data_IF_501441771817
#
_entry.id   IF_501441771817
#
_cell.length_a   1.000
_cell.length_b   1.000
_cell.length_c   1.000
_cell.angle_alpha   90.00
_cell.angle_beta   90.00
_cell.angle_gamma   90.00
#
_symmetry.space_group_name_H-M   'P 1'
#
loop_
_entity.id
_entity.type
_entity.pdbx_description
1 polymer ?
#
# COMPACT_ATOMS: atom_id res chain seq x y z
N UNK A 1 27.59 8.93 42.25
CA UNK A 1 27.60 9.38 41.14
C UNK A 1 26.62 8.52 39.95
N UNK A 2 25.91 8.25 40.33
CA UNK A 2 25.11 6.97 39.64
C UNK A 2 23.75 7.18 39.64
N UNK A 3 22.86 7.87 40.14
CA UNK A 3 21.69 8.06 39.60
C UNK A 3 20.91 8.22 37.93
N UNK A 4 21.75 9.11 37.44
CA UNK A 4 21.37 10.19 36.38
C UNK A 4 21.15 8.99 35.33
N UNK A 5 22.02 8.00 35.14
CA UNK A 5 21.82 7.08 33.66
C UNK A 5 20.24 6.04 33.65
N UNK A 6 19.94 5.65 35.22
CA UNK A 6 18.47 5.08 35.00
C UNK A 6 17.14 5.92 34.32
N UNK A 7 17.44 7.23 34.60
CA UNK A 7 16.35 7.63 34.51
C UNK A 7 15.80 8.34 32.54
N UNK A 8 17.19 8.50 32.06
CA UNK A 8 17.04 8.19 30.48
C UNK A 8 16.99 6.85 29.41
N UNK A 9 16.84 5.74 30.16
CA UNK A 9 16.71 4.88 29.60
C UNK A 9 15.47 3.98 29.94
N UNK A 10 14.22 4.81 30.71
CA UNK A 10 13.30 5.32 30.85
C UNK A 10 12.47 5.64 29.93
N UNK A 11 12.71 6.95 29.77
CA UNK A 11 12.42 7.91 28.96
C UNK A 11 12.62 7.56 27.02
N UNK A 12 13.05 6.83 27.12
CA UNK A 12 12.99 6.33 25.27
C UNK A 12 12.31 4.67 24.92
N UNK A 13 11.80 4.12 26.03
CA UNK A 13 10.93 3.35 25.95
C UNK A 13 9.17 3.30 26.38
N UNK A 14 9.38 4.94 27.13
CA UNK A 14 7.55 5.31 27.34
C UNK A 14 7.01 5.78 26.28
N UNK A 15 6.71 4.86 24.79
CA UNK A 15 6.20 5.45 23.68
C UNK A 15 4.60 4.99 24.36
N UNK A 16 3.85 6.33 24.88
CA UNK A 16 2.74 6.04 26.13
C UNK A 16 1.76 5.07 25.25
N UNK A 17 2.10 3.89 25.05
CA UNK A 17 0.84 2.73 25.08
C UNK A 17 -0.35 3.24 25.50
N UNK A 18 -1.34 3.77 24.27
CA UNK A 18 -2.55 4.34 24.38
C UNK A 18 -2.94 3.78 25.54
N UNK A 19 -4.36 4.27 26.17
CA UNK A 19 -4.83 3.18 27.39
C UNK A 19 -5.85 2.32 26.14
N UNK A 20 -5.96 1.08 26.81
CA UNK A 20 -6.60 -0.15 26.44
C UNK A 20 -8.14 0.74 25.64
N UNK A 21 -7.98 0.04 24.15
CA UNK A 21 -9.23 0.47 23.48
C UNK A 21 -9.55 1.62 22.66
N UNK A 22 -8.17 2.66 23.11
CA UNK A 22 -8.06 3.74 21.92
C UNK A 22 -7.33 3.27 20.27
N UNK A 23 -7.80 4.20 19.54
CA UNK A 23 -7.21 3.98 18.53
C UNK A 23 -5.65 4.82 17.97
N UNK A 24 -5.36 3.64 17.76
CA UNK A 24 -3.76 4.16 17.23
C UNK A 24 -3.87 4.69 15.67
N UNK A 25 -2.52 5.32 16.11
CA UNK A 25 -1.85 5.32 14.09
C UNK A 25 -1.41 4.50 13.56
N UNK A 26 -1.66 4.04 12.69
CA UNK A 26 -1.29 2.68 11.69
C UNK A 26 -0.59 2.84 10.35
N UNK A 27 -0.15 2.00 9.58
CA UNK A 27 0.41 2.23 8.40
C UNK A 27 -0.41 0.93 7.75
N UNK A 28 -0.70 1.52 6.52
CA UNK A 28 -1.41 -0.09 5.85
C UNK A 28 -0.05 0.40 4.32
N UNK A 29 0.31 -0.83 4.91
CA UNK A 29 1.46 -1.01 3.60
C UNK A 29 0.70 -2.02 2.65
N UNK A 30 0.49 -1.65 1.25
CA UNK A 30 -0.29 -2.20 0.04
C UNK A 30 0.95 -2.77 -0.69
N UNK A 31 0.74 -3.35 -0.96
CA UNK A 31 1.89 -4.14 -2.35
C UNK A 31 0.69 -3.85 -3.64
N UNK A 32 1.19 -2.95 -3.95
CA UNK A 32 0.89 -2.96 -5.75
C UNK A 32 1.55 -3.74 -6.50
N UNK A 33 0.87 -4.60 -7.17
CA UNK A 33 1.49 -5.53 -8.12
C UNK A 33 1.99 -4.39 -9.54
N UNK A 34 3.07 -4.59 -10.07
CA UNK A 34 4.07 -4.00 -11.52
C UNK A 34 2.88 -4.41 -12.64
N UNK A 35 2.87 -4.31 -13.53
CA UNK A 35 2.19 -4.28 -14.93
C UNK A 35 2.66 -3.62 -16.18
N UNK A 36 1.90 -3.74 -17.07
CA UNK A 36 2.18 -3.22 -18.44
C UNK A 36 1.23 -2.04 -18.92
N UNK A 37 1.51 -1.23 -20.08
CA UNK A 37 0.50 -0.16 -20.35
C UNK A 37 1.31 -0.41 -21.79
N UNK A 38 0.78 0.50 -22.79
CA UNK A 38 1.06 1.18 -23.93
C UNK A 38 1.50 2.76 -23.96
N UNK A 39 2.18 3.12 -24.85
CA UNK A 39 2.36 4.68 -25.31
C UNK A 39 1.20 4.88 -26.09
N UNK A 40 0.59 6.42 -26.46
CA UNK A 40 -0.70 6.65 -26.65
C UNK A 40 -0.24 7.40 -26.79
N UNK A 41 0.17 7.24 -28.67
CA UNK A 41 0.72 8.51 -29.55
C UNK A 41 2.31 8.77 -29.56
N UNK A 42 2.45 9.53 -30.16
CA UNK A 42 4.23 9.46 -31.05
C UNK A 42 4.83 11.16 -30.05
N UNK A 43 6.32 11.03 -29.78
CA UNK A 43 7.20 11.16 -28.73
C UNK A 43 8.52 11.45 -29.79
N UNK A 44 8.93 12.21 -29.45
CA UNK A 44 10.10 13.35 -30.01
C UNK A 44 11.13 12.17 -29.11
N UNK A 45 12.67 12.22 -29.49
CA UNK A 45 13.42 12.23 -29.14
C UNK A 45 13.79 13.47 -28.12
N UNK A 46 14.42 13.08 -26.91
CA UNK A 46 14.50 14.18 -25.45
C UNK A 46 12.78 14.25 -25.13
N UNK A 47 12.08 14.02 -25.10
CA UNK A 47 11.07 14.21 -24.30
C UNK A 47 10.84 13.62 -23.19
N UNK A 48 9.92 14.66 -22.36
CA UNK A 48 10.06 14.27 -20.63
C UNK A 48 8.56 13.71 -20.32
N UNK A 49 8.09 13.56 -21.12
CA UNK A 49 6.35 13.52 -20.88
C UNK A 49 5.88 12.60 -22.16
N UNK A 50 5.47 11.65 -21.85
CA UNK A 50 4.16 10.63 -22.55
C UNK A 50 3.10 10.26 -21.98
N UNK A 51 2.30 9.95 -22.59
CA UNK A 51 0.75 9.50 -22.51
C UNK A 51 0.81 7.87 -22.97
N UNK A 52 0.09 7.26 -21.77
CA UNK A 52 0.07 5.91 -21.60
C UNK A 52 -1.72 5.55 -21.58
N UNK A 53 -2.13 4.36 -22.63
CA UNK A 53 -3.19 3.78 -22.40
C UNK A 53 -3.05 1.98 -22.11
N UNK A 54 -4.43 1.28 -21.81
CA UNK A 54 -3.99 0.03 -21.48
C UNK A 54 -3.32 0.03 -20.24
N UNK A 55 -3.70 1.18 -18.97
CA UNK A 55 -3.19 1.00 -17.90
C UNK A 55 -3.99 0.16 -17.05
N UNK A 56 -3.75 -0.70 -16.07
CA UNK A 56 -3.99 -2.06 -15.87
C UNK A 56 -5.10 -1.20 -14.22
N UNK A 57 -5.74 -1.83 -14.14
CA UNK A 57 -6.49 -1.27 -12.92
C UNK A 57 -6.51 -1.10 -11.38
N UNK A 58 -4.69 -2.06 -11.23
CA UNK A 58 -4.36 -2.14 -10.49
C UNK A 58 -3.24 -1.21 -9.87
N UNK A 59 -2.90 0.07 -11.02
CA UNK A 59 -2.37 1.30 -11.34
C UNK A 59 -3.36 2.03 -11.10
N UNK A 60 -3.59 2.53 -9.90
CA UNK A 60 -4.95 3.77 -10.06
C UNK A 60 -4.02 4.69 -10.47
N UNK A 61 -2.87 5.40 -10.31
CA UNK A 61 -2.04 6.25 -10.71
C UNK A 61 -0.48 6.57 -10.31
N UNK A 62 0.16 7.17 -10.59
CA UNK A 62 2.04 7.35 -10.99
C UNK A 62 1.65 8.62 -9.87
N UNK A 63 2.95 8.52 -8.73
CA UNK A 63 3.38 9.01 -7.98
C UNK A 63 5.08 9.71 -8.04
N UNK A 64 5.25 10.43 -8.48
CA UNK A 64 6.38 11.22 -7.93
C UNK A 64 7.74 10.45 -7.22
N UNK A 65 8.49 9.80 -7.99
CA UNK A 65 9.66 8.54 -7.40
C UNK A 65 9.04 7.52 -7.68
N UNK A 66 7.27 6.67 -8.41
CA UNK A 66 7.33 5.58 -9.14
C UNK A 66 8.64 5.59 -10.17
N UNK A 67 9.15 4.48 -10.65
CA UNK A 67 9.54 3.82 -11.82
C UNK A 67 8.66 3.17 -12.53
N UNK A 68 9.50 2.99 -13.80
CA UNK A 68 9.04 2.47 -14.84
C UNK A 68 9.96 2.06 -16.02
N UNK A 69 10.22 1.50 -17.21
CA UNK A 69 10.78 0.83 -17.98
C UNK A 69 9.80 1.29 -19.46
N UNK A 70 10.42 1.52 -21.11
CA UNK A 70 9.50 1.63 -21.70
C UNK A 70 10.42 0.66 -23.04
N UNK A 71 9.61 -0.25 -23.48
CA UNK A 71 10.08 -1.60 -24.56
C UNK A 71 10.98 -1.96 -23.80
N UNK A 72 12.34 -2.73 -24.57
CA UNK A 72 13.16 -3.20 -24.54
C UNK A 72 14.43 -2.69 -23.76
N UNK A 73 14.11 -1.35 -23.38
CA UNK A 73 15.43 -0.30 -22.95
C UNK A 73 15.76 -1.07 -21.39
N UNK A 74 17.08 -0.77 -21.64
CA UNK A 74 17.52 -1.21 -19.96
C UNK A 74 17.38 0.44 -18.81
N UNK A 75 17.07 0.76 -19.70
CA UNK A 75 16.97 2.25 -18.89
C UNK A 75 15.41 2.56 -17.73
N UNK A 76 15.41 2.94 -16.29
CA UNK A 76 14.88 3.36 -15.87
C UNK A 76 14.30 4.63 -15.88
N UNK A 77 13.26 4.93 -16.06
CA UNK A 77 12.22 6.27 -15.73
C UNK A 77 11.65 6.62 -14.34
N UNK A 78 11.96 7.22 -13.50
CA UNK A 78 11.48 7.96 -12.21
C UNK A 78 10.24 9.08 -12.72
N UNK A 79 9.46 8.82 -12.63
CA UNK A 79 8.20 10.09 -12.67
C UNK A 79 8.24 10.73 -11.52
N UNK A 80 8.36 12.42 -12.25
CA UNK A 80 8.50 13.43 -11.65
C UNK A 80 6.71 14.15 -11.13
N UNK A 81 5.90 13.67 -11.88
CA UNK A 81 4.37 14.28 -11.36
C UNK A 81 3.48 13.26 -10.74
N UNK A 82 2.63 13.85 -10.14
CA UNK A 82 1.45 12.78 -9.89
C UNK A 82 0.46 12.84 -11.22
N UNK A 83 0.03 11.78 -11.28
CA UNK A 83 -0.62 11.22 -12.23
C UNK A 83 -1.83 10.41 -11.97
N UNK A 84 -2.96 10.71 -12.25
CA UNK A 84 -4.37 9.81 -11.93
C UNK A 84 -4.83 8.80 -13.02
N UNK A 85 -5.18 8.01 -13.18
CA UNK A 85 -5.92 7.09 -14.47
C UNK A 85 -7.24 7.25 -14.42
N UNK A 86 -7.59 8.22 -15.38
CA UNK A 86 -9.12 8.21 -15.95
C UNK A 86 -8.64 7.04 -17.11
N UNK A 87 -10.13 5.83 -17.37
CA UNK A 87 -10.29 5.19 -18.47
C UNK A 87 -9.39 4.25 -19.05
N UNK A 88 -8.65 3.81 -17.91
CA UNK A 88 -7.51 3.16 -18.62
C UNK A 88 -6.39 3.63 -19.10
N UNK A 89 -6.10 5.49 -18.95
CA UNK A 89 -5.07 6.34 -19.51
C UNK A 89 -4.33 6.69 -18.31
N UNK A 90 -3.06 7.29 -18.76
CA UNK A 90 -2.72 8.51 -18.10
C UNK A 90 -2.16 9.15 -18.23
N UNK A 91 -2.35 10.43 -18.70
CA UNK A 91 -2.24 11.76 -19.68
C UNK A 91 -0.72 12.52 -18.91
N UNK A 92 -0.17 12.88 -19.77
CA UNK A 92 0.74 14.27 -19.32
C UNK A 92 1.84 13.40 -18.07
N UNK A 93 2.21 11.76 -18.30
CA UNK A 93 3.09 11.53 -17.13
C UNK A 93 4.50 11.92 -17.55
N UNK A 94 5.23 12.46 -16.59
CA UNK A 94 6.11 13.34 -16.80
C UNK A 94 7.47 12.82 -15.92
N UNK A 95 8.58 12.69 -17.08
CA UNK A 95 9.90 11.56 -16.01
C UNK A 95 11.18 12.46 -16.71
N UNK A 96 11.93 11.40 -15.94
CA UNK A 96 13.35 11.89 -15.72
C UNK A 96 14.43 10.43 -16.23
N UNK A 97 15.11 10.32 -16.82
CA UNK A 97 15.99 10.86 -17.78
C UNK A 97 15.16 11.18 -18.94
N UNK A 98 14.98 12.33 -20.25
CA UNK A 98 14.65 12.40 -21.07
C UNK A 98 15.26 11.00 -22.28
N UNK A 99 14.08 10.98 -23.02
CA UNK A 99 13.89 9.69 -23.70
C UNK A 99 14.95 9.56 -24.99
N UNK A 100 16.23 8.60 -24.93
CA UNK A 100 17.39 8.67 -25.60
C UNK A 100 16.74 8.74 -27.41
N UNK A 101 15.51 8.03 -27.43
CA UNK A 101 15.12 8.42 -28.85
C UNK A 101 13.47 8.28 -28.95
N UNK A 102 12.86 8.73 -30.12
CA UNK A 102 11.67 8.31 -30.29
C UNK A 102 10.93 7.23 -30.19
N UNK A 103 10.00 6.88 -29.27
CA UNK A 103 9.25 5.52 -28.90
C UNK A 103 8.48 5.55 -29.68
N UNK A 104 7.88 3.92 -29.99
CA UNK A 104 6.83 3.33 -31.15
C UNK A 104 5.52 3.44 -30.45
N UNK A 105 4.73 3.99 -30.62
CA UNK A 105 3.49 4.46 -30.32
C UNK A 105 2.82 2.97 -30.62
N UNK A 106 2.35 2.45 -29.49
CA UNK A 106 1.71 1.03 -28.53
C UNK A 106 3.08 0.47 -28.65
N UNK A 107 4.46 0.58 -27.85
CA UNK A 107 5.16 -0.09 -27.51
C UNK A 107 5.08 -0.12 -26.15
N UNK A 108 5.49 -1.21 -24.96
CA UNK A 108 5.03 -1.48 -24.17
C UNK A 108 5.98 -0.26 -22.99
N UNK A 109 4.95 -0.64 -21.67
CA UNK A 109 5.74 0.14 -20.81
C UNK A 109 5.55 -0.93 -19.17
N UNK A 110 6.46 -0.95 -18.62
CA UNK A 110 6.64 -1.85 -17.89
C UNK A 110 6.68 -1.17 -16.27
N UNK A 111 5.46 -1.38 -15.20
CA UNK A 111 5.87 -1.02 -13.95
C UNK A 111 6.46 -1.88 -13.05
N UNK A 112 7.35 -1.88 -12.29
CA UNK A 112 8.27 -1.91 -10.98
C UNK A 112 6.63 -2.65 -10.41
N UNK A 113 6.70 -4.16 -9.43
CA UNK A 113 6.06 -3.92 -8.36
C UNK A 113 6.53 -2.85 -7.66
N UNK A 114 5.26 -2.07 -6.37
CA UNK A 114 5.73 -1.23 -5.10
C UNK A 114 4.80 -1.24 -3.95
N UNK A 115 5.36 -0.87 -3.00
CA UNK A 115 5.01 -0.65 -1.53
C UNK A 115 4.10 0.42 -1.64
N UNK A 116 2.95 0.76 -1.74
CA UNK A 116 2.14 2.35 -1.41
C UNK A 116 2.26 1.80 -0.05
N UNK A 117 1.98 3.20 0.92
CA UNK A 117 1.77 3.49 2.15
C UNK A 117 0.40 4.17 2.31
N UNK A 118 -0.21 3.98 3.47
CA UNK A 118 -1.64 4.64 3.78
C UNK A 118 -1.89 4.94 5.23
N UNK A 119 -1.47 5.94 6.03
CA UNK A 119 -1.54 6.12 6.94
C UNK A 119 -2.84 6.51 7.53
N UNK A 120 -3.48 6.06 8.53
CA UNK A 120 -5.11 5.32 8.87
C UNK A 120 -4.99 5.36 10.76
N UNK A 121 -6.25 4.64 10.91
CA UNK A 121 -6.09 4.76 12.66
C UNK A 121 -6.82 3.83 12.67
N UNK A 122 -6.86 2.78 13.63
CA UNK A 122 -7.25 1.51 13.84
C UNK A 122 -7.04 1.15 15.43
N UNK A 123 -7.43 -0.11 15.89
CA UNK A 123 -7.72 -1.04 16.69
C UNK A 123 -6.65 -2.18 16.40
N UNK A 124 -5.90 -2.80 17.35
CA UNK A 124 -5.43 -4.54 17.16
C UNK A 124 -5.50 -5.09 18.19
N UNK A 125 -6.47 -6.20 18.60
CA UNK A 125 -7.02 -7.19 19.53
C UNK A 125 -6.44 -8.45 19.01
N UNK A 126 -6.43 -9.20 20.35
CA UNK A 126 -6.50 -10.47 20.28
C UNK A 126 -7.87 -11.01 20.08
N UNK A 127 -8.36 -12.23 19.37
CA UNK A 127 -9.27 -12.69 19.13
C UNK A 127 -9.76 -13.80 20.82
N UNK A 128 -11.24 -13.71 20.81
CA UNK A 128 -11.62 -14.11 22.18
C UNK A 128 -11.14 -15.95 22.00
N UNK A 129 -11.10 -16.62 23.36
CA UNK A 129 -10.84 -17.82 23.67
C UNK A 129 -11.62 -18.40 22.83
N UNK A 130 -12.97 -18.12 22.91
CA UNK A 130 -14.29 -19.13 22.41
C UNK A 130 -14.09 -19.22 20.82
N UNK A 131 -13.29 -17.94 20.14
CA UNK A 131 -13.06 -18.03 18.19
C UNK A 131 -11.87 -18.93 17.97
N UNK A 132 -11.56 -18.43 19.05
CA UNK A 132 -9.57 -19.92 18.90
C UNK A 132 -10.13 -21.15 18.80
N UNK A 133 -11.19 -21.53 20.03
CA UNK A 133 -11.58 -23.05 20.51
C UNK A 133 -12.11 -23.38 19.38
N UNK A 134 -13.33 -22.79 18.88
CA UNK A 134 -14.11 -23.02 17.49
C UNK A 134 -13.01 -23.17 16.50
N UNK A 135 -11.52 -23.28 16.39
CA UNK A 135 -11.17 -23.43 15.31
C UNK A 135 -11.29 -22.27 13.82
N UNK A 136 -11.86 -20.91 14.60
CA UNK A 136 -12.24 -20.22 13.05
C UNK A 136 -11.05 -19.48 12.54
N UNK A 137 -10.21 -19.41 13.85
CA UNK A 137 -9.00 -18.25 13.34
C UNK A 137 -8.08 -19.00 14.51
N UNK A 138 -6.90 -18.69 14.05
CA UNK A 138 -5.32 -19.50 14.51
C UNK A 138 -5.47 -18.54 16.13
N UNK A 139 -4.46 -19.45 16.88
CA UNK A 139 -4.09 -18.83 18.25
C UNK A 139 -3.16 -17.56 17.91
N UNK A 140 -2.50 -17.37 17.37
CA UNK A 140 -1.47 -16.45 16.54
C UNK A 140 -2.11 -15.58 15.79
N UNK A 141 -3.29 -15.53 15.29
CA UNK A 141 -4.04 -14.49 14.56
C UNK A 141 -4.95 -13.37 15.55
N UNK A 142 -4.00 -12.08 15.14
CA UNK A 142 -4.61 -11.26 15.40
C UNK A 142 -5.78 -10.32 14.96
N UNK A 143 -6.62 -9.68 15.32
CA UNK A 143 -8.01 -8.53 14.86
C UNK A 143 -7.61 -7.73 14.57
N UNK A 144 -7.27 -6.60 13.37
CA UNK A 144 -6.76 -5.39 13.25
C UNK A 144 -8.54 -4.59 12.46
N UNK A 145 -8.73 -3.78 13.33
CA UNK A 145 -10.29 -2.58 12.86
C UNK A 145 -9.51 -1.52 12.60
N UNK A 146 -9.51 -1.43 11.46
CA UNK A 146 -9.26 -0.27 10.67
C UNK A 146 -10.52 0.84 10.45
N UNK A 147 -10.27 1.99 10.67
CA UNK A 147 -11.42 2.91 10.89
C UNK A 147 -11.62 3.52 9.33
N UNK A 148 -12.56 3.36 8.46
CA UNK A 148 -12.71 3.49 7.31
C UNK A 148 -12.60 5.11 6.58
N UNK A 149 -13.10 5.73 7.47
CA UNK A 149 -12.94 7.15 7.36
C UNK A 149 -11.67 8.14 7.60
N UNK A 150 -10.70 7.04 7.94
CA UNK A 150 -9.13 7.76 8.04
C UNK A 150 -8.02 7.14 6.81
N UNK A 151 -8.79 6.45 5.71
CA UNK A 151 -8.61 5.37 4.95
C UNK A 151 -8.67 6.81 4.02
N UNK A 152 -7.40 7.03 2.51
CA UNK A 152 -7.78 7.48 1.68
C UNK A 152 -9.18 7.06 0.55
N UNK A 153 -9.73 7.78 0.18
CA UNK A 153 -11.02 7.39 -0.36
C UNK A 153 -10.82 6.20 -1.80
N UNK A 154 -11.23 5.36 -1.91
CA UNK A 154 -11.33 4.22 -1.97
C UNK A 154 -10.78 3.40 -1.94
N UNK A 155 -9.57 3.32 -0.92
CA UNK A 155 -8.80 2.70 -0.68
C UNK A 155 -9.54 1.59 0.76
N UNK A 156 -9.31 0.29 0.57
CA UNK A 156 -9.76 -0.92 1.20
C UNK A 156 -9.37 -2.01 1.55
N UNK A 157 -8.54 -2.19 2.85
CA UNK A 157 -7.66 -3.38 2.60
C UNK A 157 -7.95 -4.70 2.18
N UNK A 158 -6.99 -5.41 1.80
CA UNK A 158 -7.10 -6.60 1.07
C UNK A 158 -6.09 -7.46 1.59
N UNK A 159 -6.38 -8.85 1.60
CA UNK A 159 -5.26 -10.47 1.93
C UNK A 159 -4.21 -10.03 1.34
N UNK A 160 -3.26 -10.33 2.18
CA UNK A 160 -1.80 -9.43 1.78
C UNK A 160 -0.90 -8.68 2.43
N UNK A 161 -2.23 -7.57 2.53
CA UNK A 161 -1.65 -5.73 2.39
C UNK A 161 -1.03 -6.08 3.98
N UNK A 162 -0.42 -5.70 4.30
CA UNK A 162 1.03 -4.84 6.01
C UNK A 162 -0.26 -4.05 6.85
N UNK A 163 0.43 -4.22 8.01
CA UNK A 163 -0.50 -3.06 8.94
C UNK A 163 0.84 -2.65 9.46
N UNK A 164 1.88 -1.67 10.20
CA UNK A 164 2.41 -1.08 10.75
C UNK A 164 1.18 -1.11 11.96
N UNK A 165 2.20 -1.18 12.97
CA UNK A 165 1.31 -1.33 14.82
C UNK A 165 2.08 -0.56 15.61
N UNK A 166 1.98 0.38 16.46
CA UNK A 166 2.76 -0.02 17.49
C UNK A 166 3.82 -1.00 18.13
N UNK A 167 3.27 -2.19 18.04
CA UNK A 167 3.71 -4.00 18.31
C UNK A 167 4.58 -4.41 17.34
N UNK A 168 4.26 -3.49 16.35
CA UNK A 168 5.35 -4.60 14.83
C UNK A 168 4.36 -4.88 13.56
N UNK A 169 4.78 -5.09 12.73
CA UNK A 169 4.47 -4.98 11.62
C UNK A 169 3.22 -6.66 11.69
N UNK A 170 2.47 -6.52 11.33
CA UNK A 170 1.64 -7.59 10.67
C UNK A 170 1.31 -7.87 9.37
N UNK A 171 0.49 -9.17 8.85
CA UNK A 171 0.08 -9.45 7.59
C UNK A 171 -1.37 -9.42 7.83
N UNK A 172 -2.31 -8.87 7.11
CA UNK A 172 -4.11 -9.75 6.55
C UNK A 172 -3.48 -11.18 5.82
N UNK A 173 -4.63 -11.84 6.27
CA UNK A 173 -3.86 -13.81 6.07
C UNK A 173 -4.16 -13.36 4.21
N UNK A 174 -3.70 -14.04 3.72
CA UNK A 174 -3.62 -14.69 2.52
C UNK A 174 -5.09 -15.20 2.41
N UNK A 175 -6.15 -14.61 1.14
CA UNK A 175 -7.24 -15.48 0.67
C UNK A 175 -6.95 -16.74 0.05
N UNK A 176 -8.43 -16.89 0.83
CA UNK A 176 -8.66 -18.54 0.70
C UNK A 176 -7.54 -19.59 2.13
N UNK A 177 -7.39 -18.62 2.90
CA UNK A 177 -6.77 -19.32 3.88
C UNK A 177 -7.90 -19.17 4.59
N UNK A 178 -8.34 -20.67 5.29
CA UNK A 178 -9.25 -21.49 6.00
C UNK A 178 -9.85 -20.33 7.11
N UNK A 179 -11.05 -20.68 7.74
CA UNK A 179 -11.72 -20.36 8.50
C UNK A 179 -12.37 -18.88 8.22
N UNK A 180 -12.58 -17.69 9.40
CA UNK A 180 -13.11 -16.15 9.11
C UNK A 180 -12.55 -15.82 7.61
N UNK A 181 -13.38 -14.74 7.33
CA UNK A 181 -12.48 -13.93 6.10
C UNK A 181 -11.28 -13.17 6.28
N UNK A 182 -10.36 -12.87 5.48
CA UNK A 182 -9.39 -12.01 5.67
C UNK A 182 -9.56 -10.60 6.06
N UNK A 183 -10.39 -9.87 5.61
CA UNK A 183 -11.14 -8.96 5.83
C UNK A 183 -12.62 -9.00 5.41
N UNK A 184 -13.31 -8.33 6.15
CA UNK A 184 -14.75 -7.70 6.17
C UNK A 184 -14.81 -6.37 6.69
N UNK A 185 -15.55 -5.80 5.58
CA UNK A 185 -16.33 -4.83 5.72
C UNK A 185 -17.67 -4.62 6.40
N UNK A 186 -17.78 -3.43 7.59
CA UNK A 186 -19.22 -3.25 7.73
C UNK A 186 -20.38 -2.50 6.85
N UNK A 187 -21.45 -2.85 6.49
CA UNK A 187 -21.99 -2.91 5.45
C UNK A 187 -21.93 -0.68 5.08
N UNK A 188 -21.96 -0.18 6.41
CA UNK A 188 -21.85 1.31 5.54
C UNK A 188 -20.10 2.07 5.33
N UNK A 189 -19.31 0.68 5.59
CA UNK A 189 -18.01 0.59 5.24
C UNK A 189 -17.13 2.01 5.90
N UNK A 190 -17.85 1.95 7.67
CA UNK A 190 -17.42 2.80 8.93
C UNK A 190 -16.14 1.97 9.27
N UNK A 191 -15.61 0.74 8.52
CA UNK A 191 -14.54 0.44 9.68
C UNK A 191 -14.56 -1.39 8.87
N UNK A 192 -13.23 -1.87 8.55
CA UNK A 192 -12.95 -3.15 7.92
C UNK A 192 -12.27 -3.84 9.13
N UNK A 193 -12.74 -4.93 9.40
CA UNK A 193 -12.26 -6.12 10.12
C UNK A 193 -11.03 -6.87 9.70
N UNK A 194 -10.05 -6.79 10.20
CA UNK A 194 -8.92 -7.44 9.04
C UNK A 194 -8.80 -8.94 10.13
N UNK A 195 -8.68 -10.01 9.76
CA UNK A 195 -7.62 -10.99 10.55
C UNK A 195 -6.37 -11.03 10.18
N UNK A 196 -5.40 -11.18 10.84
CA UNK A 196 -3.86 -10.67 10.67
C UNK A 196 -2.95 -11.84 11.14
N UNK A 197 -1.72 -12.17 10.93
CA UNK A 197 -0.77 -13.06 11.68
C UNK A 197 0.95 -12.46 11.42
#
# INVERSE_FOLDING_TARGET
MTTRLLRRVAQIAAKALPAAGAAYDLTLHRQLDGGSARIDGSFAAGATSINLKDVPASIPGLAPGATFRIGASAATYTVTNTTTTAGGKLAGVEFAPPLPSAPVNGGSVEFAARVVEHSCKGLVTGYSDHVIAGGIVRATDKRAIILGATLPNGIRPRPGDRITTPEGIISIVPAGTAGAPPVQSDPAGAAFECRCA
#
